data_IF_810824225983
#
_entry.id   IF_810824225983
#
_cell.length_a   1.000
_cell.length_b   1.000
_cell.length_c   1.000
_cell.angle_alpha   90.00
_cell.angle_beta   90.00
_cell.angle_gamma   90.00
#
_symmetry.space_group_name_H-M   'P 1'
#
loop_
_entity.id
_entity.type
_entity.pdbx_description
1 polymer ?
#
# COMPACT_ATOMS: atom_id res chain seq x y z
N UNK A 1 1.32 -4.78 29.05
CA UNK A 1 0.53 -3.82 28.45
C UNK A 1 -0.35 -4.61 27.25
N UNK A 2 -1.56 -4.58 27.34
CA UNK A 2 -2.13 -5.24 26.53
C UNK A 2 -2.91 -3.92 25.63
N UNK A 3 -2.13 -3.89 24.34
CA UNK A 3 -2.50 -3.02 23.42
C UNK A 3 -3.99 -3.57 23.15
N UNK A 4 -4.85 -2.55 23.16
CA UNK A 4 -6.00 -2.99 23.47
C UNK A 4 -6.68 -2.72 21.70
N UNK A 5 -6.94 -3.04 21.05
CA UNK A 5 -7.44 -3.40 19.47
C UNK A 5 -9.13 -2.80 20.19
N UNK A 6 -9.45 -1.82 19.50
CA UNK A 6 -10.94 -0.98 20.10
C UNK A 6 -11.64 -1.36 18.55
N UNK A 7 -12.77 -1.88 18.52
CA UNK A 7 -13.35 -1.98 17.31
C UNK A 7 -13.71 -0.62 16.87
N UNK A 8 -13.88 -0.39 15.33
CA UNK A 8 -13.57 0.63 14.08
C UNK A 8 -12.67 1.20 14.07
N UNK A 9 -11.43 0.84 14.56
CA UNK A 9 -9.96 1.16 14.39
C UNK A 9 -9.64 0.44 13.08
N UNK A 10 -8.76 1.31 12.19
CA UNK A 10 -8.00 0.76 11.12
C UNK A 10 -6.98 0.82 11.45
N UNK A 11 -6.15 -0.65 11.24
CA UNK A 11 -4.80 -1.10 11.15
C UNK A 11 -4.20 -1.52 9.74
N UNK A 12 -2.79 -1.87 10.01
CA UNK A 12 -2.00 -1.96 8.96
C UNK A 12 -2.05 -3.68 9.26
N UNK A 13 -2.47 -4.83 8.14
CA UNK A 13 -1.62 -6.12 8.72
C UNK A 13 -1.37 -6.91 7.47
N UNK A 14 -0.68 -8.47 7.57
CA UNK A 14 -0.09 -8.73 6.83
C UNK A 14 -0.70 -9.82 6.76
N UNK A 15 -1.08 -10.14 5.29
CA UNK A 15 -1.73 -11.51 5.09
C UNK A 15 -0.63 -12.76 4.88
N UNK A 16 -1.30 -13.45 6.67
CA UNK A 16 -0.18 -15.12 6.80
C UNK A 16 -1.13 -15.55 5.64
N UNK A 17 -2.28 -16.27 5.21
CA UNK A 17 -2.92 -17.30 4.82
C UNK A 17 -4.03 -16.67 3.44
N UNK A 18 -4.81 -17.69 2.54
CA UNK A 18 -5.59 -17.37 2.07
C UNK A 18 -6.70 -18.45 2.10
N UNK A 19 -7.71 -18.45 2.19
CA UNK A 19 -8.83 -19.47 1.90
C UNK A 19 -9.73 -19.12 1.72
N UNK A 20 -10.52 -20.52 0.77
CA UNK A 20 -11.96 -19.92 -0.91
C UNK A 20 -13.04 -19.70 0.57
N UNK A 21 -12.86 -19.03 1.87
CA UNK A 21 -13.93 -18.51 2.68
C UNK A 21 -13.46 -16.72 3.28
N UNK A 22 -11.90 -16.37 3.13
CA UNK A 22 -11.73 -14.99 3.48
C UNK A 22 -10.11 -15.54 3.43
N UNK A 23 -9.64 -14.38 4.44
CA UNK A 23 -7.52 -14.30 4.00
C UNK A 23 -7.68 -13.28 5.88
N UNK A 24 -6.78 -14.34 6.09
CA UNK A 24 -6.35 -13.97 7.62
C UNK A 24 -5.01 -12.90 7.58
N UNK A 25 -4.75 -11.91 8.44
CA UNK A 25 -4.55 -10.97 8.53
C UNK A 25 -3.80 -10.91 10.04
N UNK A 26 -2.20 -10.53 9.98
CA UNK A 26 -1.49 -11.06 10.92
C UNK A 26 -1.47 -9.02 11.83
N UNK A 27 -2.44 -8.73 12.89
CA UNK A 27 -1.89 -7.31 13.18
C UNK A 27 -1.09 -7.48 13.85
N UNK A 28 -0.50 -8.40 14.73
CA UNK A 28 0.35 -8.17 15.95
C UNK A 28 0.87 -9.67 16.21
N UNK A 29 1.53 -9.71 17.28
CA UNK A 29 2.50 -10.97 17.54
C UNK A 29 1.91 -12.13 18.11
N UNK A 30 0.64 -11.43 18.60
CA UNK A 30 -0.20 -12.46 19.32
C UNK A 30 -1.39 -12.72 19.18
N UNK A 31 -2.07 -11.65 17.89
CA UNK A 31 -3.28 -11.32 17.27
C UNK A 31 -3.45 -11.51 16.14
N UNK A 32 -4.41 -12.46 15.55
CA UNK A 32 -4.93 -13.03 14.04
C UNK A 32 -5.83 -12.66 14.14
N UNK A 33 -6.46 -12.12 12.80
CA UNK A 33 -7.78 -11.32 12.38
C UNK A 33 -7.88 -12.53 11.07
N UNK A 34 -9.49 -12.52 11.23
CA UNK A 34 -9.58 -13.28 9.96
C UNK A 34 -10.86 -12.22 8.62
N UNK A 35 -10.63 -12.11 7.69
CA UNK A 35 -11.09 -10.76 6.84
C UNK A 35 -12.03 -11.94 5.44
N UNK A 36 -13.36 -11.91 6.18
CA UNK A 36 -14.42 -12.99 4.85
C UNK A 36 -14.58 -12.59 3.85
N UNK A 37 -14.62 -13.66 2.84
CA UNK A 37 -15.13 -13.25 1.90
C UNK A 37 -15.44 -11.62 1.27
N UNK A 38 -16.40 -11.83 1.79
CA UNK A 38 -17.95 -10.86 1.70
C UNK A 38 -17.18 -9.33 1.74
N UNK A 39 -16.10 -9.63 2.71
CA UNK A 39 -15.61 -8.39 2.93
C UNK A 39 -14.12 -7.68 2.70
N UNK A 40 -14.02 -8.29 1.56
CA UNK A 40 -12.74 -8.32 0.79
C UNK A 40 -12.77 -7.32 -0.21
N UNK A 41 -14.44 -7.11 -0.84
CA UNK A 41 -14.95 -5.64 -2.21
C UNK A 41 -15.88 -5.84 -1.88
N UNK A 42 -16.68 -4.99 -2.33
CA UNK A 42 -18.00 -4.33 -2.68
C UNK A 42 -18.98 -4.90 -3.51
N UNK A 43 -17.44 -6.30 -4.57
CA UNK A 43 -18.34 -7.19 -5.76
C UNK A 43 -18.38 -8.38 -5.13
N UNK A 44 -18.47 -8.85 -6.34
CA UNK A 44 -18.44 -10.73 -6.41
C UNK A 44 -16.49 -11.16 -6.59
N UNK A 45 -16.61 -11.67 -5.44
CA UNK A 45 -15.08 -12.23 -5.62
C UNK A 45 -15.03 -13.74 -5.89
N UNK A 46 -14.90 -13.89 -7.29
CA UNK A 46 -14.48 -15.33 -7.11
C UNK A 46 -13.15 -16.28 -7.19
N UNK A 47 -12.22 -15.43 -6.47
CA UNK A 47 -11.26 -16.48 -6.22
C UNK A 47 -10.15 -14.70 -5.25
N UNK A 48 -10.25 -15.70 -4.27
CA UNK A 48 -9.91 -14.62 -3.44
C UNK A 48 -7.94 -14.05 -3.31
N UNK A 49 -7.45 -15.26 -3.48
CA UNK A 49 -6.02 -15.33 -4.32
C UNK A 49 -6.00 -14.10 -5.33
N UNK A 50 -6.82 -13.25 -6.28
CA UNK A 50 -6.61 -12.52 -7.33
C UNK A 50 -6.48 -11.06 -6.73
N UNK A 51 -7.03 -10.91 -5.49
CA UNK A 51 -7.35 -9.50 -5.12
C UNK A 51 -6.36 -9.65 -3.82
N UNK A 52 -6.04 -10.68 -2.93
CA UNK A 52 -4.72 -10.81 -2.03
C UNK A 52 -3.53 -11.56 -2.33
N UNK A 53 -3.09 -11.58 -1.36
CA UNK A 53 -1.70 -12.81 -1.66
C UNK A 53 -1.17 -12.43 -0.49
N UNK A 54 -0.51 -13.82 -0.07
CA UNK A 54 0.16 -14.25 0.74
C UNK A 54 1.18 -13.47 1.27
N UNK A 55 1.36 -12.69 2.40
CA UNK A 55 2.58 -11.79 2.43
C UNK A 55 2.30 -10.67 2.61
N UNK A 56 1.64 -9.85 1.39
CA UNK A 56 0.85 -8.54 1.43
C UNK A 56 0.66 -7.90 2.34
N UNK A 57 0.93 -6.59 2.65
CA UNK A 57 0.66 -5.52 3.55
C UNK A 57 -0.86 -4.78 3.35
N UNK A 58 -1.93 -5.14 4.14
CA UNK A 58 -3.24 -4.57 3.51
C UNK A 58 -4.07 -3.87 5.14
N UNK A 59 -4.33 -2.61 5.05
CA UNK A 59 -5.12 -1.61 5.47
C UNK A 59 -6.74 -2.74 5.82
N UNK A 60 -7.18 -2.64 7.35
CA UNK A 60 -8.13 -3.54 7.50
C UNK A 60 -8.61 -2.57 8.75
N UNK A 61 -10.01 -2.55 8.84
CA UNK A 61 -11.06 -1.96 9.96
C UNK A 61 -11.61 -3.25 10.78
N UNK A 62 -11.38 -2.63 12.21
CA UNK A 62 -11.98 -3.88 13.09
C UNK A 62 -13.24 -3.66 13.01
N UNK A 63 -13.62 -5.07 12.97
CA UNK A 63 -15.53 -5.22 12.97
C UNK A 63 -16.11 -5.37 14.51
N UNK A 64 -15.02 -6.60 15.03
CA UNK A 64 -15.59 -6.84 16.36
C UNK A 64 -14.08 -7.35 16.41
N UNK A 65 -14.19 -7.72 18.04
CA UNK A 65 -13.01 -8.20 18.58
C UNK A 65 -13.41 -9.58 19.74
N UNK A 66 -13.11 -10.59 19.75
CA UNK A 66 -13.33 -11.64 20.59
C UNK A 66 -12.25 -11.90 20.98
N UNK A 67 -11.73 -11.42 22.54
CA UNK A 67 -10.72 -11.75 23.28
C UNK A 67 -10.95 -13.25 24.22
N UNK A 68 -12.07 -13.80 23.89
CA UNK A 68 -11.67 -15.04 24.46
C UNK A 68 -10.79 -16.43 23.73
N UNK A 69 -11.44 -15.80 22.11
CA UNK A 69 -11.31 -17.17 21.31
C UNK A 69 -9.54 -16.16 20.82
N UNK A 70 -9.13 -15.10 20.78
CA UNK A 70 -8.12 -14.38 20.45
C UNK A 70 -8.27 -14.16 18.69
N UNK A 71 -9.74 -13.68 18.66
CA UNK A 71 -9.87 -14.14 16.92
C UNK A 71 -10.66 -12.23 16.96
N UNK A 72 -10.02 -11.98 15.64
CA UNK A 72 -10.72 -10.26 15.22
C UNK A 72 -11.67 -10.50 13.91
N UNK A 73 -12.48 -10.39 13.90
CA UNK A 73 -13.32 -10.07 12.74
C UNK A 73 -12.61 -8.54 12.00
N UNK A 74 -12.43 -9.22 10.63
CA UNK A 74 -12.09 -7.74 9.77
C UNK A 74 -12.11 -7.54 8.78
N UNK A 75 -12.40 -6.25 7.83
CA UNK A 75 -12.92 -5.74 6.94
C UNK A 75 -11.85 -4.82 6.22
N UNK A 76 -11.51 -4.81 4.61
CA UNK A 76 -10.69 -4.52 4.06
C UNK A 76 -12.22 -3.08 2.80
N UNK A 77 -13.02 -3.76 2.60
CA UNK A 77 -14.36 -3.02 1.85
C UNK A 77 -14.32 -1.89 3.24
N UNK A 78 -14.25 -2.11 3.65
CA UNK A 78 -14.75 -1.23 5.22
C UNK A 78 -13.65 0.16 5.70
N UNK A 79 -12.51 0.11 4.76
CA UNK A 79 -11.13 0.87 4.57
C UNK A 79 -11.15 1.36 3.21
N UNK A 80 -11.92 1.31 2.78
CA UNK A 80 -11.92 2.19 0.94
C UNK A 80 -13.20 3.31 1.17
N UNK A 81 -14.37 3.43 2.17
CA UNK A 81 -15.37 4.11 2.27
C UNK A 81 -15.08 5.56 3.08
N UNK A 82 -13.69 6.07 3.57
CA UNK A 82 -13.69 6.76 4.16
C UNK A 82 -12.24 7.20 4.37
N UNK A 83 -11.68 8.43 3.96
CA UNK A 83 -10.06 8.96 4.07
C UNK A 83 -10.65 9.27 5.59
N UNK A 84 -9.99 8.63 6.46
CA UNK A 84 -9.48 9.37 7.71
C UNK A 84 -7.81 9.03 8.06
N UNK A 85 -6.64 9.92 8.04
CA UNK A 85 -6.05 9.68 9.07
C UNK A 85 -5.69 8.90 10.23
N UNK A 86 -4.25 8.51 9.76
CA UNK A 86 -3.88 8.47 11.26
C UNK A 86 -3.80 6.89 12.16
N UNK A 87 -2.77 6.02 12.16
CA UNK A 87 -2.00 5.50 12.96
C UNK A 87 -0.84 4.81 12.71
N UNK A 88 -0.05 5.97 13.61
CA UNK A 88 1.52 5.78 13.25
C UNK A 88 2.36 4.75 13.18
N UNK A 89 3.45 4.82 12.53
CA UNK A 89 4.90 3.90 13.09
C UNK A 89 4.86 2.76 13.16
N UNK A 90 5.33 1.65 12.38
CA UNK A 90 6.46 0.52 12.41
C UNK A 90 6.80 -0.27 11.43
N UNK A 91 7.09 0.03 10.13
CA UNK A 91 7.80 -0.88 10.14
C UNK A 91 8.43 -0.58 8.60
N UNK A 92 9.88 0.55 8.53
CA UNK A 92 11.14 -0.20 8.11
C UNK A 92 10.75 -0.79 6.84
N UNK A 93 11.02 -0.02 5.31
CA UNK A 93 12.13 -0.28 4.82
C UNK A 93 13.51 0.24 5.43
N UNK A 94 14.40 -0.65 5.74
CA UNK A 94 15.54 -0.31 5.62
C UNK A 94 16.60 0.65 4.75
N UNK A 95 16.85 1.89 5.44
CA UNK A 95 17.59 2.83 4.90
C UNK A 95 19.33 1.82 4.57
N UNK A 96 19.53 1.11 3.30
CA UNK A 96 20.75 1.25 3.16
C UNK A 96 21.28 1.99 3.74
N UNK A 97 22.39 1.06 4.31
CA UNK A 97 23.50 2.14 4.72
C UNK A 97 24.45 2.36 3.84
N UNK A 98 24.51 4.30 4.25
CA UNK A 98 25.41 4.58 3.52
C UNK A 98 27.01 3.45 3.74
N UNK A 99 27.79 3.03 3.13
CA UNK A 99 28.78 3.16 2.18
C UNK A 99 29.43 3.90 1.65
N UNK A 100 30.20 4.34 1.86
CA UNK A 100 31.21 5.05 0.75
C UNK A 100 31.64 4.21 0.11
N UNK A 101 32.01 3.68 -1.25
CA UNK A 101 32.94 3.54 -1.68
C UNK A 101 32.79 4.21 -3.31
N UNK A 102 33.87 5.10 -3.51
CA UNK A 102 33.87 6.51 -4.68
C UNK A 102 34.04 5.33 -5.59
N UNK A 103 33.51 5.38 -6.83
CA UNK A 103 33.70 5.49 -8.23
C UNK A 103 33.32 6.94 -8.78
N UNK A 104 34.57 7.88 -9.12
CA UNK A 104 34.69 9.49 -10.17
C UNK A 104 34.11 8.48 -11.26
N UNK A 105 33.20 8.81 -11.87
CA UNK A 105 33.48 8.54 -13.38
C UNK A 105 32.78 10.13 -14.06
N UNK A 106 34.02 11.08 -14.72
CA UNK A 106 33.65 12.42 -14.83
C UNK A 106 33.71 11.83 -16.65
N UNK A 107 32.83 12.26 -16.83
CA UNK A 107 32.05 12.24 -18.33
C UNK A 107 30.84 13.41 -18.81
N UNK A 108 31.55 14.61 -19.27
CA UNK A 108 30.89 15.93 -19.71
C UNK A 108 30.09 15.54 -20.79
N UNK A 109 28.71 15.61 -20.76
CA UNK A 109 27.82 16.17 -22.00
C UNK A 109 26.76 16.39 -21.81
N UNK A 110 26.24 17.07 -22.41
CA UNK A 110 24.62 17.41 -22.59
C UNK A 110 23.72 18.33 -21.18
N UNK A 111 24.27 19.36 -21.36
CA UNK A 111 23.05 20.54 -20.67
C UNK A 111 21.55 20.20 -21.05
N UNK A 112 20.20 20.38 -21.23
CA UNK A 112 19.25 21.14 -21.23
C UNK A 112 18.16 20.14 -21.94
N UNK A 113 17.74 19.23 -20.30
CA UNK A 113 16.13 18.96 -20.66
C UNK A 113 14.91 19.59 -20.29
N UNK A 114 15.02 21.21 -20.61
CA UNK A 114 14.00 21.85 -20.54
C UNK A 114 13.58 23.06 -21.31
N UNK A 115 13.01 22.46 -22.90
CA UNK A 115 12.65 23.61 -23.61
C UNK A 115 12.22 23.35 -24.90
N UNK A 116 12.51 21.66 -25.68
CA UNK A 116 12.57 22.03 -27.07
C UNK A 116 11.59 21.26 -27.55
N UNK A 117 10.03 21.60 -27.02
CA UNK A 117 8.71 21.62 -27.57
C UNK A 117 8.22 22.57 -28.14
N UNK A 118 8.59 24.44 -27.14
CA UNK A 118 7.83 25.27 -27.84
C UNK A 118 9.02 26.05 -28.55
N UNK A 119 10.01 25.30 -29.48
CA UNK A 119 11.24 26.19 -30.04
C UNK A 119 11.07 25.47 -31.52
N UNK A 120 10.47 24.55 -31.57
CA UNK A 120 10.04 24.23 -33.11
C UNK A 120 8.70 24.44 -33.67
N UNK A 121 8.04 24.94 -32.99
CA UNK A 121 6.47 25.29 -33.30
C UNK A 121 6.50 27.01 -33.99
N UNK A 122 7.83 27.70 -33.36
CA UNK A 122 7.67 29.02 -33.82
C UNK A 122 8.56 29.24 -35.38
N UNK A 123 9.62 28.03 -35.46
CA UNK A 123 10.22 28.13 -37.28
C UNK A 123 9.17 27.99 -37.92
N UNK A 124 8.03 27.80 -37.94
CA UNK A 124 6.88 26.87 -38.87
C UNK A 124 6.44 28.59 -39.72
N UNK A 125 5.88 29.58 -38.79
CA UNK A 125 5.48 30.44 -39.03
C UNK A 125 6.10 31.65 -39.43
N UNK A 126 7.34 31.53 -39.74
CA UNK A 126 8.42 32.76 -40.17
C UNK A 126 8.53 32.60 -41.61
N UNK A 127 7.92 31.42 -42.26
CA UNK A 127 8.47 30.95 -43.27
C UNK A 127 7.38 30.83 -44.48
N UNK A 128 5.80 31.46 -44.16
CA UNK A 128 4.81 31.92 -45.09
C UNK A 128 5.05 33.46 -45.35
N UNK A 129 5.44 34.16 -44.72
CA UNK A 129 5.61 35.69 -45.77
C UNK A 129 7.09 36.25 -45.99
N UNK A 130 7.36 34.99 -47.52
CA UNK A 130 7.70 35.56 -48.53
C UNK A 130 7.42 34.97 -50.14
#
# INVERSE_FOLDING_TARGET
MSEKIEVGSVLTGKVTGIQPYGAFVALDENTQGLVHISEITHGYVKDVNEHLKVGDEVNVKVLSVDEAAGKIGLSIRATEEAPAEAADAKARKPRKPRQAAAIQYNDSDSSQGFNTLKDKLQEWIDQSQR
#
